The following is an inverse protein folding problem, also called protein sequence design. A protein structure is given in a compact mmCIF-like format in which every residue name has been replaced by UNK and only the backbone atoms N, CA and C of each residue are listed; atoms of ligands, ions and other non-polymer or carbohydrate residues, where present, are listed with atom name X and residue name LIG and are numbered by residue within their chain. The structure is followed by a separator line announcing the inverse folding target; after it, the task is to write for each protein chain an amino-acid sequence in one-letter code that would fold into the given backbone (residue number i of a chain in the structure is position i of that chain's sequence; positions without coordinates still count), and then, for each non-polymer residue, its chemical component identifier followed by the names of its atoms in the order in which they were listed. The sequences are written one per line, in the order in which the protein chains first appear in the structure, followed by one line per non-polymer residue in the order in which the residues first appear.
data_IF_233134604010
#
_entry.id   IF_233134604010
#
_cell.length_a   1.000
_cell.length_b   1.000
_cell.length_c   1.000
_cell.angle_alpha   90.00
_cell.angle_beta   90.00
_cell.angle_gamma   90.00
#
_symmetry.space_group_name_H-M   'P 1'
#
loop_
_entity.id
_entity.type
_entity.pdbx_description
1 polymer ?
#
# COMPACT_ATOMS: atom_id res chain seq x y z
N UNK A 1 13.07 7.72 -22.01
CA UNK A 1 13.49 6.57 -21.61
C UNK A 1 12.18 6.09 -20.66
N UNK A 2 11.57 5.09 -20.16
CA UNK A 2 10.30 5.00 -19.31
C UNK A 2 11.06 4.48 -17.71
N UNK A 3 11.07 5.32 -17.16
CA UNK A 3 11.39 5.61 -15.48
C UNK A 3 10.61 5.03 -15.00
N UNK A 4 10.72 3.56 -14.29
CA UNK A 4 10.32 2.82 -13.26
C UNK A 4 9.52 3.95 -12.04
N UNK A 5 8.19 3.39 -12.18
CA UNK A 5 7.23 4.25 -10.99
C UNK A 5 7.98 3.87 -9.22
N UNK A 6 8.33 3.06 -8.53
CA UNK A 6 9.47 2.15 -7.99
C UNK A 6 10.29 1.67 -8.32
N UNK A 7 11.54 1.60 -7.86
CA UNK A 7 12.38 0.81 -8.03
C UNK A 7 13.25 0.44 -6.57
N UNK A 8 13.89 -0.84 -6.38
CA UNK A 8 15.05 -0.78 -5.28
C UNK A 8 16.18 -1.23 -5.75
N UNK A 9 17.35 -0.85 -5.12
CA UNK A 9 18.84 -1.55 -5.89
C UNK A 9 19.32 -2.38 -4.35
N UNK A 10 19.44 -3.27 -4.13
CA UNK A 10 20.18 -4.18 -3.09
C UNK A 10 19.84 -3.95 -1.91
N UNK A 11 18.58 -3.74 -1.64
CA UNK A 11 18.20 -3.60 -0.12
C UNK A 11 18.07 -4.58 0.19
N UNK A 12 19.16 -4.55 1.41
CA UNK A 12 19.44 -4.90 2.81
C UNK A 12 18.06 -4.68 4.12
N UNK A 13 17.60 -5.21 5.30
CA UNK A 13 17.46 -4.73 6.31
C UNK A 13 17.70 -5.73 7.34
N UNK A 14 18.26 -5.27 8.40
CA UNK A 14 18.88 -5.92 9.55
C UNK A 14 17.95 -5.14 10.64
N UNK A 15 17.30 -6.33 11.81
CA UNK A 15 17.06 -5.85 13.06
C UNK A 15 18.17 -6.18 14.33
N UNK A 16 18.07 -5.31 14.45
CA UNK A 16 19.41 -5.77 16.82
C UNK A 16 18.12 -6.07 17.61
N UNK A 17 18.42 -7.18 17.90
CA UNK A 17 17.71 -7.53 19.63
C UNK A 17 18.86 -7.78 20.33
N UNK A 18 19.23 -6.83 21.14
CA UNK A 18 20.39 -7.04 22.13
C UNK A 18 22.07 -7.39 21.03
N UNK A 19 22.16 -8.05 21.35
CA UNK A 19 23.55 -8.88 20.81
C UNK A 19 23.32 -9.62 19.24
N UNK A 20 22.11 -9.69 19.59
CA UNK A 20 22.04 -10.86 17.80
C UNK A 20 21.15 -9.56 17.09
N UNK A 21 21.78 -10.18 15.67
CA UNK A 21 21.21 -9.24 14.33
C UNK A 21 20.79 -10.35 13.70
N UNK A 22 19.37 -10.17 13.19
CA UNK A 22 18.45 -10.76 11.87
C UNK A 22 18.49 -10.09 11.34
N UNK A 23 18.95 -10.64 9.57
CA UNK A 23 19.04 -10.48 8.46
C UNK A 23 17.50 -10.59 7.88
N UNK A 24 16.60 -9.55 7.91
CA UNK A 24 15.22 -9.43 7.23
C UNK A 24 14.67 -9.73 5.19
N UNK A 25 15.76 -8.75 5.12
CA UNK A 25 15.77 -8.47 3.63
C UNK A 25 17.34 -8.48 3.19
N UNK A 26 17.34 -9.32 2.00
CA UNK A 26 18.72 -9.70 1.52
C UNK A 26 18.80 -9.14 0.48
N UNK A 27 19.71 -8.31 -0.16
CA UNK A 27 20.01 -7.49 -1.76
C UNK A 27 18.56 -7.38 -2.66
N UNK A 28 17.56 -7.34 -1.89
CA UNK A 28 16.27 -6.96 -2.81
C UNK A 28 16.34 -6.12 -3.93
N UNK A 29 16.88 -6.41 -5.01
CA UNK A 29 15.79 -5.71 -6.32
C UNK A 29 14.83 -5.68 -7.32
N UNK A 30 14.28 -5.02 -7.37
CA UNK A 30 13.66 -4.67 -8.27
C UNK A 30 12.41 -3.65 -8.85
N UNK A 31 12.14 -3.82 -10.22
CA UNK A 31 11.33 -2.18 -10.76
C UNK A 31 9.98 -2.52 -10.66
N UNK A 32 8.79 -1.43 -10.63
CA UNK A 32 7.50 -1.29 -10.99
C UNK A 32 7.46 -0.73 -11.98
N UNK A 33 6.44 -0.36 -12.82
CA UNK A 33 6.14 0.53 -13.67
C UNK A 33 4.85 1.14 -13.72
N UNK A 34 4.36 2.52 -13.91
CA UNK A 34 2.89 3.17 -13.75
C UNK A 34 1.84 2.30 -14.04
N UNK A 35 0.88 2.30 -13.52
CA UNK A 35 -0.16 1.25 -14.08
C UNK A 35 -0.25 0.00 -13.70
N UNK A 36 0.69 -0.86 -13.35
CA UNK A 36 1.18 -2.14 -13.18
C UNK A 36 0.21 -2.71 -11.88
N UNK A 37 -0.16 -3.92 -12.31
CA UNK A 37 -0.74 -4.38 -10.78
C UNK A 37 0.11 -5.62 -10.56
N UNK A 38 0.70 -5.72 -9.32
CA UNK A 38 2.00 -6.55 -8.61
C UNK A 38 2.13 -7.66 -7.37
N UNK A 39 1.47 -8.68 -7.41
CA UNK A 39 1.99 -9.51 -6.30
C UNK A 39 3.05 -9.97 -5.91
N UNK A 40 3.39 -9.47 -4.75
CA UNK A 40 4.11 -10.28 -3.43
C UNK A 40 3.52 -11.37 -2.95
N UNK A 41 3.95 -12.58 -2.95
CA UNK A 41 3.80 -13.85 -2.11
C UNK A 41 4.93 -14.41 -1.25
N UNK A 42 4.74 -14.97 -0.31
CA UNK A 42 5.57 -15.38 0.86
C UNK A 42 4.96 -16.06 1.72
N UNK A 43 5.77 -16.68 2.95
CA UNK A 43 5.05 -17.45 3.88
C UNK A 43 5.23 -16.33 5.46
N UNK A 44 4.51 -16.40 5.80
CA UNK A 44 4.92 -15.43 6.87
C UNK A 44 6.52 -15.34 7.56
N UNK A 45 6.52 -13.97 8.02
CA UNK A 45 8.34 -13.60 8.19
C UNK A 45 8.76 -14.04 7.34
N UNK A 46 8.45 -14.29 6.14
CA UNK A 46 9.59 -14.02 4.72
C UNK A 46 9.88 -12.71 4.68
N UNK A 47 9.72 -11.56 5.57
CA UNK A 47 9.80 -10.44 5.01
C UNK A 47 8.82 -9.32 4.18
N UNK A 48 7.97 -9.92 3.68
CA UNK A 48 7.24 -9.36 2.60
C UNK A 48 6.18 -7.58 3.56
N UNK A 49 6.19 -7.53 4.95
CA UNK A 49 5.53 -6.26 5.31
C UNK A 49 6.65 -5.05 5.49
N UNK A 50 8.51 -5.89 6.04
CA UNK A 50 9.74 -4.90 5.62
C UNK A 50 9.43 -4.74 4.87
N UNK A 51 9.38 -5.18 3.34
CA UNK A 51 10.15 -5.20 2.48
C UNK A 51 9.03 -3.79 2.27
N UNK A 52 7.57 -3.91 1.92
CA UNK A 52 6.63 -2.77 2.01
C UNK A 52 6.85 -1.69 2.93
N UNK A 53 6.58 -1.58 3.65
CA UNK A 53 7.34 -0.64 4.66
C UNK A 53 8.81 0.29 3.96
N UNK A 54 9.52 -0.35 3.41
CA UNK A 54 11.01 0.09 3.43
C UNK A 54 10.81 0.96 1.90
N UNK A 55 9.86 0.16 1.18
CA UNK A 55 9.54 0.63 -0.55
C UNK A 55 8.69 1.75 0.03
N UNK A 56 8.05 1.78 0.91
CA UNK A 56 6.79 3.18 1.40
C UNK A 56 7.69 4.22 2.08
N UNK A 57 8.78 4.20 2.50
CA UNK A 57 9.69 4.72 3.14
C UNK A 57 9.33 5.22 4.20
N UNK A 58 8.78 4.01 4.70
CA UNK A 58 7.68 4.12 6.56
C UNK A 58 9.06 3.57 7.69
N UNK A 59 10.15 2.61 7.12
CA UNK A 59 11.38 2.15 7.43
C UNK A 59 12.13 2.57 6.22
N UNK A 60 13.60 2.40 7.12
CA UNK A 60 14.99 2.98 6.23
C UNK A 60 15.55 1.65 6.22
N UNK A 61 16.30 1.15 4.53
CA UNK A 61 17.12 0.13 4.75
C UNK A 61 18.38 0.27 5.60
N UNK A 62 18.73 -0.79 5.63
CA UNK A 62 20.09 -0.59 6.25
C UNK A 62 21.43 -0.67 5.68
N UNK A 63 21.21 -1.24 4.09
CA UNK A 63 21.53 -0.91 2.75
C UNK A 63 20.82 -0.67 1.62
N UNK A 64 21.61 -0.57 0.45
CA UNK A 64 20.91 -0.14 -0.76
C UNK A 64 20.17 1.20 -0.96
N UNK A 65 19.03 1.37 -1.87
CA UNK A 65 18.35 2.58 -2.61
C UNK A 65 16.92 2.09 -3.18
N UNK A 66 15.66 3.25 -2.25
CA UNK A 66 14.54 2.74 -3.33
C UNK A 66 14.06 4.43 -3.65
N UNK A 67 13.90 4.04 -5.09
CA UNK A 67 13.52 5.47 -5.67
C UNK A 67 12.22 5.51 -5.87
N UNK A 68 11.23 6.54 -5.67
CA UNK A 68 9.90 6.75 -6.00
C UNK A 68 10.05 7.91 -7.84
N UNK A 69 9.76 7.65 -8.48
CA UNK A 69 9.52 8.49 -9.49
C UNK A 69 10.90 8.99 -9.94
N UNK A 70 12.30 8.48 -9.48
CA UNK A 70 13.54 8.64 -9.76
C UNK A 70 14.45 9.33 -9.01
N UNK A 71 13.06 9.04 -7.66
CA UNK A 71 13.86 10.23 -6.59
C UNK A 71 13.81 9.37 -5.43
N UNK A 72 15.51 8.90 -4.89
CA UNK A 72 16.12 8.63 -3.70
C UNK A 72 15.75 8.81 -2.20
N UNK A 73 14.89 7.99 -1.77
CA UNK A 73 14.09 7.89 -0.74
C UNK A 73 15.23 8.59 0.27
N UNK A 74 16.33 7.79 0.71
CA UNK A 74 17.54 8.02 1.59
C UNK A 74 17.80 8.75 1.57
N UNK A 75 17.93 9.65 0.17
CA UNK A 75 18.52 10.96 0.51
C UNK A 75 17.83 12.30 0.60
N UNK A 76 16.03 11.92 1.16
CA UNK A 76 15.37 12.96 1.55
C UNK A 76 15.58 13.08 2.49
N UNK A 77 15.35 14.64 3.55
CA UNK A 77 14.89 14.79 4.66
C UNK A 77 13.98 14.29 4.96
N UNK A 78 13.61 14.34 6.55
CA UNK A 78 12.59 13.85 7.16
C UNK A 78 10.64 14.23 6.18
N UNK A 79 10.53 15.59 6.24
CA UNK A 79 9.93 16.57 6.06
C UNK A 79 9.26 16.01 4.62
N UNK A 80 10.82 16.33 3.79
CA UNK A 80 10.35 15.83 2.13
C UNK A 80 9.90 14.39 1.67
N UNK A 81 10.27 13.46 2.71
CA UNK A 81 9.93 12.03 2.54
C UNK A 81 8.49 11.78 3.08
N UNK A 82 8.00 12.77 4.13
CA UNK A 82 6.55 12.62 4.14
C UNK A 82 5.70 13.51 3.16
N UNK A 83 5.64 14.49 2.46
CA UNK A 83 5.94 15.21 1.96
C UNK A 83 5.28 13.95 0.61
N UNK A 84 6.50 13.65 -0.46
CA UNK A 84 6.39 12.46 -0.91
C UNK A 84 5.53 11.54 -0.62
N UNK A 85 5.29 11.19 0.23
CA UNK A 85 4.50 9.61 0.62
C UNK A 85 2.85 10.18 0.74
N UNK A 86 2.41 11.58 1.29
CA UNK A 86 1.50 12.29 1.12
C UNK A 86 0.78 12.47 -0.44
N UNK A 87 1.44 13.07 -1.15
CA UNK A 87 1.49 13.28 -2.59
C UNK A 87 1.70 11.82 -3.59
N UNK A 88 2.50 10.59 -3.81
CA UNK A 88 2.48 9.70 -4.36
C UNK A 88 1.86 8.37 -3.99
N UNK A 89 1.72 8.30 -2.86
CA UNK A 89 1.95 7.02 -2.23
C UNK A 89 0.67 6.68 -1.48
N UNK A 90 -0.04 5.47 -1.56
CA UNK A 90 -1.25 5.12 -0.94
C UNK A 90 -0.74 4.13 0.06
N UNK A 91 -1.47 3.71 1.43
CA UNK A 91 -1.52 2.91 2.23
C UNK A 91 -2.19 2.09 2.90
N UNK A 92 -2.62 0.79 2.30
CA UNK A 92 -3.64 -0.14 2.90
C UNK A 92 -2.86 -1.17 3.22
N UNK A 93 -3.72 -1.56 5.26
CA UNK A 93 -3.18 -2.52 6.12
C UNK A 93 -4.24 -3.66 6.04
N UNK A 94 -3.45 -4.54 6.54
CA UNK A 94 -4.55 -5.89 7.04
C UNK A 94 -5.81 -5.30 8.27
N UNK A 95 -5.27 -4.79 9.43
CA UNK A 95 -5.78 -4.26 10.51
C UNK A 95 -6.56 -2.73 10.43
N UNK A 96 -6.95 -2.50 8.94
CA UNK A 96 -7.38 -1.35 8.14
C UNK A 96 -6.43 0.02 8.89
N UNK A 97 -6.04 -0.02 10.21
CA UNK A 97 -6.17 1.71 10.82
C UNK A 97 -6.54 2.77 11.05
N UNK A 98 -7.67 2.23 10.86
CA UNK A 98 -8.77 3.48 10.71
C UNK A 98 -8.77 4.67 12.35
N UNK A 99 -8.63 5.65 12.64
CA UNK A 99 -8.76 6.11 13.22
C UNK A 99 -10.61 6.01 14.17
N UNK A 100 -10.75 4.96 14.95
CA UNK A 100 -11.99 5.09 15.86
C UNK A 100 -12.96 5.86 16.66
N UNK A 101 -12.34 7.08 16.34
CA UNK A 101 -13.11 8.46 17.29
C UNK A 101 -14.00 8.94 15.65
N UNK A 102 -13.00 8.89 14.30
CA UNK A 102 -13.28 9.40 13.44
C UNK A 102 -14.34 8.53 12.50
N UNK A 103 -15.61 9.51 11.46
CA UNK A 103 -16.00 8.78 10.61
C UNK A 103 -15.57 8.37 9.62
N UNK A 104 -16.35 7.40 8.66
CA UNK A 104 -15.23 7.08 7.40
C UNK A 104 -15.18 8.36 6.34
N UNK A 105 -15.81 9.64 6.44
CA UNK A 105 -15.53 10.54 5.72
C UNK A 105 -14.10 11.37 6.03
N UNK A 106 -14.40 11.22 7.98
CA UNK A 106 -13.29 11.85 8.60
C UNK A 106 -11.92 11.39 8.30
N UNK A 107 -11.95 9.79 8.22
CA UNK A 107 -10.98 8.79 8.44
C UNK A 107 -10.05 9.31 6.26
N UNK A 108 -11.29 9.22 5.64
CA UNK A 108 -10.82 9.23 4.37
C UNK A 108 -10.44 10.58 3.73
N UNK A 109 -10.91 11.70 4.59
CA UNK A 109 -10.22 13.24 4.63
C UNK A 109 -8.82 13.71 5.28
N UNK A 110 -8.37 12.58 6.08
CA UNK A 110 -6.89 13.12 6.93
C UNK A 110 -5.97 13.23 6.10
N UNK A 111 -5.49 12.60 5.14
CA UNK A 111 -4.20 12.73 4.08
C UNK A 111 -4.66 14.00 3.87
N UNK A 112 -5.67 14.45 3.27
CA UNK A 112 -5.62 15.72 2.29
C UNK A 112 -5.33 16.83 3.01
N UNK A 113 -6.10 16.78 4.62
CA UNK A 113 -6.04 17.90 5.58
C UNK A 113 -4.79 17.87 5.92
N UNK A 114 -4.03 16.75 6.46
CA UNK A 114 -2.35 16.89 6.52
C UNK A 114 -1.49 17.39 5.55
N UNK A 115 -1.89 17.12 3.87
CA UNK A 115 -1.26 18.02 2.91
C UNK A 115 -1.55 19.31 3.00
N UNK A 116 -2.46 20.02 4.05
CA UNK A 116 -3.03 21.37 3.96
C UNK A 116 -4.19 21.51 3.02
N UNK A 117 -4.26 20.80 2.01
CA UNK A 117 -5.71 21.15 1.30
C UNK A 117 -7.18 21.66 2.29
N UNK A 118 -7.76 22.58 1.17
CA UNK A 118 -8.71 23.39 1.99
C UNK A 118 -10.09 22.31 2.51
N UNK A 119 -10.43 21.96 3.58
CA UNK A 119 -11.45 21.32 4.66
C UNK A 119 -12.35 20.91 3.44
N UNK A 120 -13.20 22.06 2.96
CA UNK A 120 -14.14 21.63 1.65
C UNK A 120 -13.80 20.56 0.35
N UNK A 121 -12.93 20.84 -0.12
CA UNK A 121 -12.13 20.31 -1.28
C UNK A 121 -12.06 18.32 -0.88
N UNK A 122 -11.15 18.56 0.44
CA UNK A 122 -11.47 17.15 1.06
C UNK A 122 -12.16 16.55 1.32
N UNK A 123 -13.41 17.63 1.68
CA UNK A 123 -14.76 16.58 1.92
C UNK A 123 -15.63 15.73 0.75
N UNK A 124 -15.24 17.10 -0.40
CA UNK A 124 -16.38 16.54 -1.90
C UNK A 124 -15.25 15.76 -2.25
N UNK A 125 -13.98 15.63 -2.27
CA UNK A 125 -13.21 14.48 -2.84
C UNK A 125 -13.34 13.11 -1.89
N UNK A 126 -13.18 13.31 -0.20
CA UNK A 126 -13.54 12.05 0.12
C UNK A 126 -14.93 11.58 -0.10
N UNK A 127 -16.07 12.03 -0.16
CA UNK A 127 -17.24 11.88 -0.40
C UNK A 127 -17.02 11.12 -1.97
N UNK A 128 -16.50 11.76 -3.02
CA UNK A 128 -16.50 10.93 -4.87
C UNK A 128 -15.80 9.82 -3.89
N UNK A 129 -14.69 9.32 -3.38
CA UNK A 129 -13.92 8.35 -3.03
C UNK A 129 -14.99 7.41 -1.95
N UNK A 130 -15.67 7.74 -1.67
CA UNK A 130 -16.51 6.67 -0.54
C UNK A 130 -17.57 5.74 -1.31
N UNK A 131 -18.58 6.94 -2.62
CA UNK A 131 -19.49 6.51 -3.24
C UNK A 131 -18.42 5.66 -4.32
N UNK A 132 -17.44 5.58 -4.90
CA UNK A 132 -16.83 5.09 -5.59
C UNK A 132 -16.40 3.53 -5.42
N UNK A 133 -16.08 3.61 -4.01
CA UNK A 133 -15.98 2.36 -3.43
C UNK A 133 -17.15 1.62 -2.64
N UNK A 134 -18.46 2.31 -3.20
CA UNK A 134 -19.69 1.88 -2.92
C UNK A 134 -20.33 1.77 -1.34
N UNK A 135 -19.63 2.69 -0.34
CA UNK A 135 -19.76 3.51 0.71
C UNK A 135 -20.51 4.80 1.17
N UNK A 136 -21.31 5.31 -0.08
CA UNK A 136 -22.57 6.29 -0.06
C UNK A 136 -23.09 6.66 0.95
N UNK A 137 -23.52 5.42 1.72
CA UNK A 137 -24.54 5.24 3.14
C UNK A 137 -24.14 5.15 4.50
N UNK A 138 -22.63 5.07 4.36
CA UNK A 138 -21.52 4.57 5.36
C UNK A 138 -20.73 6.01 5.48
N UNK A 139 -21.00 7.43 5.68
CA UNK A 139 -20.29 8.26 4.99
C UNK A 139 -20.06 9.05 6.57
N UNK A 140 -21.02 8.80 7.22
CA UNK A 140 -21.09 9.82 8.40
C UNK A 140 -21.20 8.25 9.54
N UNK A 141 -20.86 7.24 8.98
CA UNK A 141 -20.61 5.78 10.43
C UNK A 141 -19.02 5.90 10.94
N UNK A 142 -18.77 5.61 12.19
CA UNK A 142 -17.22 5.65 12.71
C UNK A 142 -16.97 4.01 12.61
N UNK A 143 -15.62 3.54 12.61
CA UNK A 143 -15.26 1.92 12.27
C UNK A 143 -16.24 0.82 12.96
N UNK A 144 -16.43 0.99 14.31
CA UNK A 144 -17.32 0.20 15.54
C UNK A 144 -18.22 -0.18 14.74
N UNK A 145 -18.87 0.72 13.80
CA UNK A 145 -20.09 0.37 13.25
C UNK A 145 -20.11 -0.09 11.70
N UNK A 146 -18.91 -0.15 11.29
CA UNK A 146 -18.88 -0.83 9.75
C UNK A 146 -18.38 -2.38 10.03
N UNK A 147 -18.78 -3.34 9.02
CA UNK A 147 -18.37 -4.27 8.75
C UNK A 147 -16.85 -4.35 8.34
N UNK A 148 -16.11 -6.31 8.22
CA UNK A 148 -14.53 -5.51 8.06
C UNK A 148 -14.15 -5.31 6.52
N UNK A 149 -15.16 -5.82 5.24
CA UNK A 149 -15.58 -5.18 4.60
C UNK A 149 -15.81 -3.73 4.17
N UNK A 150 -16.61 -3.34 5.12
CA UNK A 150 -16.84 -1.79 5.05
C UNK A 150 -15.33 -1.09 5.00
N UNK A 151 -14.81 -1.20 6.52
CA UNK A 151 -13.74 -0.77 7.16
C UNK A 151 -12.69 -0.74 5.59
N UNK A 152 -12.21 -1.82 5.31
CA UNK A 152 -11.14 -2.31 4.34
C UNK A 152 -11.67 -1.23 3.30
N UNK A 153 -12.58 -1.45 2.51
CA UNK A 153 -13.31 -0.08 1.67
C UNK A 153 -12.77 1.62 1.95
N UNK A 154 -12.99 1.43 3.46
CA UNK A 154 -12.78 3.07 3.61
C UNK A 154 -11.06 3.42 4.01
N UNK A 155 -10.45 2.35 4.13
CA UNK A 155 -8.93 2.22 4.18
C UNK A 155 -8.34 2.29 2.23
N UNK A 156 -9.42 1.69 1.78
CA UNK A 156 -8.83 1.70 0.39
C UNK A 156 -9.37 2.94 -0.40
N UNK A 157 -10.77 3.65 0.33
CA UNK A 157 -10.70 5.37 -0.05
C UNK A 157 -9.66 6.27 0.52
N UNK A 158 -9.16 5.82 1.88
CA UNK A 158 -8.36 6.75 2.39
C UNK A 158 -6.89 6.62 1.72
N UNK A 159 -6.60 5.44 1.50
CA UNK A 159 -5.31 5.76 0.07
C UNK A 159 -5.44 6.45 -0.66
N UNK A 160 -6.29 6.45 -1.75
CA UNK A 160 -6.86 7.04 -3.11
C UNK A 160 -6.83 8.59 -2.90
N UNK A 161 -7.58 8.78 -1.80
CA UNK A 161 -8.27 10.28 -2.11
C UNK A 161 -6.96 11.00 -2.05
N UNK A 162 -5.88 11.46 -2.08
CA UNK A 162 -4.84 12.04 -3.03
C UNK A 162 -4.09 11.66 -4.27
N UNK A 163 -5.07 10.69 -4.83
CA UNK A 163 -4.88 10.62 -6.37
C UNK A 163 -3.60 9.86 -6.51
N UNK A 164 -2.93 8.81 -5.44
CA UNK A 164 -1.43 8.61 -5.74
C UNK A 164 -1.40 8.05 -6.97
N UNK A 165 0.30 7.69 -7.19
CA UNK A 165 0.86 6.98 -8.33
C UNK A 165 0.69 5.66 -7.77
N UNK A 166 0.79 5.06 -6.75
CA UNK A 166 1.37 4.09 -6.40
C UNK A 166 0.24 3.70 -5.33
N UNK A 167 -0.16 2.54 -4.75
CA UNK A 167 -1.06 2.00 -3.46
C UNK A 167 0.34 0.66 -3.48
N UNK A 168 0.35 0.49 -2.02
CA UNK A 168 1.24 -0.69 -1.24
C UNK A 168 0.47 -0.82 -0.27
N UNK A 169 -0.06 -1.87 -0.35
CA UNK A 169 -1.52 -3.05 0.39
C UNK A 169 -0.91 -4.68 1.00
N UNK A 170 -0.49 -4.12 1.87
CA UNK A 170 0.00 -5.59 2.89
C UNK A 170 -1.08 -6.29 3.56
N UNK A 171 -1.38 -7.20 2.97
CA UNK A 171 -2.66 -8.49 3.35
C UNK A 171 -4.13 -7.75 3.24
N UNK A 172 -4.40 -7.18 2.03
CA UNK A 172 -5.64 -6.33 2.09
C UNK A 172 -7.13 -7.04 2.15
N UNK A 173 -7.03 -8.11 2.37
CA UNK A 173 -7.82 -9.50 2.41
C UNK A 173 -7.97 -10.36 3.17
N UNK A 174 -6.57 -10.31 4.02
CA UNK A 174 -6.55 -11.76 5.21
C UNK A 174 -6.81 -11.82 6.42
N UNK A 175 -8.26 -10.81 6.72
CA UNK A 175 -8.99 -11.27 7.49
C UNK A 175 -10.49 -10.98 6.89
N UNK A 176 -10.88 -11.10 5.93
CA UNK A 176 -12.19 -11.13 5.33
C UNK A 176 -12.57 -12.56 5.14
N UNK A 177 -13.97 -12.82 4.97
CA UNK A 177 -14.16 -13.93 4.32
C UNK A 177 -14.14 -13.92 2.95
N UNK A 178 -14.50 -15.19 2.41
CA UNK A 178 -13.52 -15.57 0.81
C UNK A 178 -14.68 -13.98 0.15
N UNK A 179 -16.16 -14.51 0.03
CA UNK A 179 -16.93 -13.60 -0.94
C UNK A 179 -16.44 -11.92 -0.82
N UNK A 180 -15.92 -11.73 0.58
CA UNK A 180 -15.37 -10.15 0.57
C UNK A 180 -14.11 -10.04 0.24
N UNK A 181 -13.01 -10.77 0.23
CA UNK A 181 -11.97 -10.82 -0.26
C UNK A 181 -11.84 -10.94 -1.88
N UNK A 182 -12.99 -11.55 -2.48
CA UNK A 182 -13.08 -11.52 -4.16
C UNK A 182 -13.81 -9.99 -4.78
N UNK A 183 -14.79 -9.55 -3.85
CA UNK A 183 -15.39 -8.25 -4.01
C UNK A 183 -14.13 -6.63 -3.64
N UNK A 184 -13.40 -6.85 -2.73
CA UNK A 184 -11.83 -5.98 -2.73
C UNK A 184 -11.34 -6.25 -3.58
N UNK A 185 -10.77 -7.44 -4.06
CA UNK A 185 -10.25 -7.88 -5.44
C UNK A 185 -10.35 -6.99 -6.45
N UNK A 186 -11.85 -7.49 -7.01
CA UNK A 186 -11.99 -6.91 -8.01
C UNK A 186 -12.21 -5.31 -8.31
N UNK A 187 -12.51 -5.16 -6.43
CA UNK A 187 -13.00 -3.54 -6.71
C UNK A 187 -11.20 -2.76 -6.45
N UNK A 188 -9.84 -3.48 -6.49
CA UNK A 188 -8.47 -3.24 -6.79
C UNK A 188 -7.99 -3.05 -8.00
N UNK A 189 -9.06 -4.24 -8.61
CA UNK A 189 -8.63 -3.99 -10.58
C UNK A 189 -9.29 -3.07 -11.29
N UNK A 190 -10.10 -2.86 -10.81
CA UNK A 190 -11.36 -1.70 -11.42
C UNK A 190 -10.24 -0.40 -11.30
N UNK A 191 -10.10 -0.65 -9.52
CA UNK A 191 -9.63 0.80 -9.85
C UNK A 191 -8.16 1.22 -10.31
N UNK A 192 -7.51 -0.11 -10.13
CA UNK A 192 -6.17 0.24 -11.17
C UNK A 192 -6.55 0.21 -13.17
N UNK A 193 -7.66 -0.08 -13.59
CA UNK A 193 -7.83 0.25 -14.93
C UNK A 193 -8.16 1.52 -14.77
N UNK A 194 -9.42 1.80 -14.20
CA UNK A 194 -10.20 3.31 -14.42
C UNK A 194 -9.17 4.24 -14.21
N UNK A 195 -8.32 4.20 -13.24
CA UNK A 195 -7.49 5.36 -12.83
C UNK A 195 -5.81 5.27 -12.97
N UNK A 196 -5.48 4.03 -13.44
CA UNK A 196 -4.23 4.11 -14.04
C UNK A 196 -3.37 3.88 -12.79
N UNK A 197 -3.36 3.75 -11.40
CA UNK A 197 -3.10 3.84 -10.48
C UNK A 197 -2.27 2.31 -10.22
N UNK A 198 -0.72 2.31 -10.03
CA UNK A 198 -0.33 1.03 -9.62
C UNK A 198 -0.64 0.63 -8.40
N UNK A 199 -0.10 -0.83 -8.08
CA UNK A 199 -0.54 -1.38 -6.93
C UNK A 199 0.07 -2.30 -6.88
N UNK A 200 0.88 -2.32 -5.73
CA UNK A 200 1.87 -3.35 -5.12
C UNK A 200 1.17 -3.85 -3.71
N UNK A 201 1.02 -5.47 -3.70
CA UNK A 201 -0.06 -6.04 -2.93
C UNK A 201 0.58 -7.01 -2.82
N UNK A 202 1.07 -7.50 -1.00
CA UNK A 202 1.85 -8.32 -0.30
C UNK A 202 0.89 -9.27 0.50
N UNK A 203 0.47 -10.45 -0.09
CA UNK A 203 -0.23 -12.08 0.32
C UNK A 203 0.34 -12.54 0.65
N UNK A 204 0.02 -13.31 1.45
CA UNK A 204 0.30 -15.02 1.39
C UNK A 204 -0.96 -15.64 0.53
N UNK A 205 -2.01 -15.21 -0.20
CA UNK A 205 -3.08 -15.87 -0.72
C UNK A 205 -2.52 -16.05 -2.35
N UNK A 206 -2.09 -17.41 -2.20
CA UNK A 206 -2.02 -17.75 -4.16
C UNK A 206 -2.92 -17.26 -5.04
N UNK A 207 -4.13 -18.16 -4.24
CA UNK A 207 -5.15 -17.93 -5.35
C UNK A 207 -5.45 -16.41 -5.88
N UNK A 208 -5.24 -15.30 -4.67
CA UNK A 208 -5.98 -14.21 -5.83
C UNK A 208 -4.12 -13.42 -6.34
N UNK A 209 -3.19 -14.14 -6.05
CA UNK A 209 -2.06 -13.68 -6.74
C UNK A 209 -2.22 -14.25 -8.25
N UNK A 210 -2.24 -15.31 -8.20
CA UNK A 210 -2.84 -16.03 -9.36
C UNK A 210 -3.95 -15.18 -10.38
N UNK A 211 -4.57 -14.67 -10.11
CA UNK A 211 -5.44 -13.62 -10.73
C UNK A 211 -4.27 -12.50 -11.41
N UNK A 212 -3.08 -11.81 -10.98
CA UNK A 212 -2.36 -11.26 -11.65
C UNK A 212 -0.96 -10.92 -12.24
N UNK A 213 -0.93 -10.29 -13.66
CA UNK A 213 -0.28 -10.56 -14.55
C UNK A 213 1.42 -10.74 -13.92
N UNK A 214 1.84 -10.44 -13.16
CA UNK A 214 2.85 -10.53 -12.19
C UNK A 214 3.30 -10.39 -11.39
N UNK A 215 4.05 -11.59 -10.55
CA UNK A 215 4.36 -12.24 -9.12
C UNK A 215 5.57 -12.07 -9.08
N UNK A 216 6.24 -11.88 -7.61
CA UNK A 216 7.15 -12.12 -6.99
C UNK A 216 6.93 -12.90 -5.51
N UNK A 217 8.06 -14.12 -5.75
CA UNK A 217 8.16 -15.12 -4.67
C UNK A 217 9.27 -14.35 -3.53
N UNK A 218 8.94 -13.87 -2.66
CA UNK A 218 9.52 -13.56 -1.19
C UNK A 218 10.20 -15.05 -0.41
N UNK A 219 10.89 -15.47 -0.39
CA UNK A 219 11.37 -16.82 0.69
C UNK A 219 12.72 -16.13 1.05
N UNK A 220 12.80 -16.14 2.73
CA UNK A 220 13.97 -15.84 3.63
C UNK A 220 14.50 -14.88 3.10
N UNK A 221 13.55 -13.31 2.97
CA UNK A 221 14.28 -12.39 2.70
C UNK A 221 15.24 -12.12 1.21
N UNK A 222 14.92 -12.87 0.32
CA UNK A 222 14.96 -12.75 -1.25
C UNK A 222 13.95 -12.80 -1.68
N UNK A 223 14.08 -11.88 -2.34
CA UNK A 223 12.83 -11.72 -3.71
C UNK A 223 13.43 -12.33 -4.89
N UNK A 224 12.03 -13.09 -5.90
CA UNK A 224 12.45 -13.79 -7.00
C UNK A 224 11.40 -13.19 -7.80
N UNK A 225 11.70 -13.08 -8.89
CA UNK A 225 10.46 -13.31 -10.23
C UNK A 225 10.09 -14.67 -10.23
N UNK A 226 8.74 -15.14 -10.26
CA UNK A 226 8.04 -16.14 -10.43
C UNK A 226 8.09 -16.55 -11.86
N UNK A 227 9.11 -17.12 -13.04
CA UNK A 227 8.75 -17.49 -14.28
C UNK A 227 7.68 -17.88 -14.72
N UNK A 228 6.71 -17.23 -15.42
CA UNK A 228 5.59 -18.69 -15.97
C UNK A 228 5.59 -19.02 -16.96
#
# INVERSE_FOLDING_TARGET
MNTALLSCQNVSKFYQEGTQQTEVLKQVSFSMQPSELVAIVGSSGSGKSTLLHTLGGLDQPSSGEVFIKGQSLQQMTPNALAKLRNQYLGFVYQFHHLMADFTALENVMMPMLIGQQNKTEAQDRAEQILRAVGLQHRISHRPSALSGGERQRVAIARALVNNPALVLADEPTGNLDHKTTESIFELIQQLNQEKQIAFLLVTHDLNLAEKLNRRLIMQDGVLREENA
#
